data_IF_907855989231
#
_entry.id   IF_907855989231
#
_cell.length_a   1.000
_cell.length_b   1.000
_cell.length_c   1.000
_cell.angle_alpha   90.00
_cell.angle_beta   90.00
_cell.angle_gamma   90.00
#
_symmetry.space_group_name_H-M   'P 1'
#
loop_
_entity.id
_entity.type
_entity.pdbx_description
1 polymer ?
#
# COMPACT_ATOMS: atom_id res chain seq x y z
N UNK A 1 -2.80 -2.18 16.13
CA UNK A 1 -1.88 -1.27 16.24
C UNK A 1 -2.32 -0.34 16.69
N UNK A 2 -1.89 0.79 17.87
CA UNK A 2 -2.01 2.02 18.62
C UNK A 2 -1.36 2.97 18.69
N UNK A 3 -1.46 4.24 18.17
CA UNK A 3 -0.92 5.51 17.95
C UNK A 3 -0.98 6.35 18.73
N UNK A 4 -0.62 7.48 19.31
CA UNK A 4 -0.88 8.72 20.44
C UNK A 4 -0.60 10.00 19.19
N UNK A 5 -0.73 11.11 20.45
CA UNK A 5 -0.80 12.54 19.86
C UNK A 5 0.99 12.85 19.50
N UNK A 6 1.48 11.94 20.71
CA UNK A 6 2.99 12.43 20.50
C UNK A 6 3.95 11.77 19.24
N UNK A 7 2.98 10.80 18.86
CA UNK A 7 3.72 9.96 17.17
C UNK A 7 3.06 10.79 16.11
N UNK A 8 1.78 11.85 16.13
CA UNK A 8 1.56 12.88 15.82
C UNK A 8 2.70 13.46 15.56
N UNK A 9 3.27 14.74 16.65
CA UNK A 9 4.16 15.28 16.66
C UNK A 9 5.30 15.25 16.47
N UNK A 10 5.79 13.92 16.68
CA UNK A 10 7.07 13.27 16.31
C UNK A 10 6.90 13.34 14.83
N UNK A 11 6.28 12.65 13.70
CA UNK A 11 5.67 12.44 12.56
C UNK A 11 6.09 14.16 11.42
N UNK A 12 5.42 15.16 12.38
CA UNK A 12 5.24 16.46 11.84
C UNK A 12 6.68 17.13 11.88
N UNK A 13 7.06 16.82 12.74
CA UNK A 13 8.69 18.19 13.39
C UNK A 13 9.68 17.24 12.88
N UNK A 14 9.33 15.42 12.19
CA UNK A 14 11.05 14.84 12.25
C UNK A 14 10.52 13.90 10.61
N UNK A 15 9.50 13.81 10.19
CA UNK A 15 9.86 12.97 8.99
C UNK A 15 8.58 13.92 8.22
N UNK A 16 7.62 14.42 8.72
CA UNK A 16 6.76 15.28 7.01
C UNK A 16 7.66 16.01 6.43
N UNK A 17 7.89 15.97 5.26
CA UNK A 17 8.08 17.49 4.51
C UNK A 17 6.98 17.54 3.37
N UNK A 18 6.39 18.78 3.78
CA UNK A 18 5.35 19.76 2.91
C UNK A 18 5.64 19.46 1.24
N UNK A 19 7.52 19.67 0.84
CA UNK A 19 8.11 20.02 -0.51
C UNK A 19 7.73 19.02 -1.41
N UNK A 20 7.89 17.51 -0.42
CA UNK A 20 7.72 16.31 -1.36
C UNK A 20 6.00 15.56 -1.46
N UNK A 21 5.25 16.62 -0.68
CA UNK A 21 3.44 16.44 -1.35
C UNK A 21 3.20 17.12 -2.77
N UNK A 22 3.36 16.24 -3.76
CA UNK A 22 2.46 16.92 -5.19
C UNK A 22 1.56 16.51 -4.92
N UNK A 23 0.31 17.48 -5.87
CA UNK A 23 -0.82 17.50 -5.83
C UNK A 23 -1.60 16.57 -6.62
N UNK A 24 -0.98 15.82 -7.64
CA UNK A 24 -1.38 14.78 -7.98
C UNK A 24 -0.78 13.36 -8.08
N UNK A 25 -1.61 12.57 -7.88
CA UNK A 25 -1.30 11.14 -7.59
C UNK A 25 0.02 10.81 -6.29
N UNK A 26 -0.29 11.82 -5.22
CA UNK A 26 0.84 11.34 -4.04
C UNK A 26 -0.19 10.62 -2.80
N UNK A 27 0.77 10.23 -2.12
CA UNK A 27 0.22 9.81 -0.87
C UNK A 27 -0.27 11.06 -0.24
N UNK A 28 -1.47 10.58 0.78
CA UNK A 28 -1.82 11.73 1.83
C UNK A 28 -1.02 11.51 2.97
N UNK A 29 -1.11 12.85 3.81
CA UNK A 29 -0.81 12.87 4.92
C UNK A 29 -0.53 11.77 5.77
N UNK A 30 -2.13 11.56 6.04
CA UNK A 30 -2.53 10.50 6.81
C UNK A 30 -2.33 9.08 6.14
N UNK A 31 -2.08 8.66 5.30
CA UNK A 31 -1.38 7.23 4.29
C UNK A 31 0.18 7.60 4.89
N UNK A 32 0.96 8.51 4.87
CA UNK A 32 2.50 8.71 4.97
C UNK A 32 2.72 9.05 6.48
N UNK A 33 1.72 9.02 6.93
CA UNK A 33 1.86 8.99 8.56
C UNK A 33 1.14 7.48 8.74
N UNK A 34 0.53 6.44 8.45
CA UNK A 34 0.40 5.12 8.68
C UNK A 34 1.62 4.39 8.33
N UNK A 35 2.04 4.62 6.87
CA UNK A 35 3.40 4.01 6.59
C UNK A 35 4.55 3.85 7.62
N UNK A 36 4.76 5.40 8.28
CA UNK A 36 5.60 5.80 9.22
C UNK A 36 5.07 4.89 10.41
N UNK A 37 4.09 4.92 11.08
CA UNK A 37 3.71 3.63 12.03
C UNK A 37 3.73 2.18 12.13
N UNK A 38 4.07 1.70 11.01
CA UNK A 38 3.77 0.44 10.44
C UNK A 38 5.21 0.16 10.56
N UNK A 39 6.14 0.94 9.72
CA UNK A 39 7.72 1.05 10.06
C UNK A 39 8.31 0.82 11.39
N UNK A 40 8.08 2.06 11.82
CA UNK A 40 8.13 2.30 13.11
C UNK A 40 8.03 1.20 14.32
N UNK A 41 7.12 0.47 14.19
CA UNK A 41 6.33 -0.28 15.03
C UNK A 41 6.92 -1.67 14.60
N UNK A 42 7.47 -2.38 13.38
CA UNK A 42 7.49 -3.58 12.79
C UNK A 42 9.07 -3.54 12.72
N UNK A 43 9.74 -2.58 12.44
CA UNK A 43 11.03 -2.13 12.33
C UNK A 43 11.86 -3.34 11.61
N UNK A 44 11.47 -3.32 10.07
CA UNK A 44 12.06 -4.17 9.45
C UNK A 44 13.67 -3.74 8.57
N UNK A 45 14.46 -4.86 8.22
CA UNK A 45 15.73 -4.27 7.93
C UNK A 45 15.46 -4.18 6.21
N UNK A 46 14.57 -4.86 5.51
CA UNK A 46 14.94 -4.76 4.25
C UNK A 46 12.98 -4.07 3.56
N UNK A 47 13.02 -3.14 2.91
CA UNK A 47 11.24 -3.00 2.46
C UNK A 47 11.83 -3.07 0.73
N UNK A 48 10.56 -4.09 0.59
CA UNK A 48 9.98 -3.34 -0.65
C UNK A 48 8.97 -2.86 -1.12
N UNK A 49 8.89 -1.84 -1.78
CA UNK A 49 7.95 -0.98 -1.96
C UNK A 49 7.62 -1.01 -3.58
N UNK A 50 6.28 -1.30 -3.79
CA UNK A 50 5.72 -1.20 -5.31
C UNK A 50 5.04 -0.50 -5.70
N UNK A 51 4.99 0.33 -6.62
CA UNK A 51 4.55 1.26 -6.97
C UNK A 51 5.02 2.84 -6.47
N UNK A 52 6.13 3.43 -7.00
CA UNK A 52 7.13 4.65 -6.30
C UNK A 52 6.89 5.99 -6.55
N UNK A 53 6.41 6.16 -8.37
CA UNK A 53 5.91 7.45 -8.14
C UNK A 53 6.69 8.89 -8.56
N UNK A 54 6.20 9.38 -7.40
CA UNK A 54 6.83 10.94 -6.79
C UNK A 54 8.10 10.14 -5.54
N UNK A 55 8.45 9.00 -5.47
CA UNK A 55 9.04 8.88 -4.61
C UNK A 55 9.09 9.00 -2.98
N UNK A 56 7.75 9.83 -2.78
CA UNK A 56 7.46 10.09 -1.14
C UNK A 56 7.34 8.79 -0.60
N UNK A 57 6.79 7.90 -0.68
CA UNK A 57 6.98 6.64 0.44
C UNK A 57 7.94 6.49 0.34
N UNK A 58 9.00 5.99 -0.68
CA UNK A 58 10.45 6.09 -0.78
C UNK A 58 10.76 7.01 0.33
N UNK A 59 10.72 8.45 0.13
CA UNK A 59 11.37 9.30 1.82
C UNK A 59 10.34 8.77 2.87
N UNK A 60 9.37 8.46 3.02
CA UNK A 60 8.98 8.61 4.45
C UNK A 60 9.61 7.03 4.96
N UNK A 61 10.34 5.71 4.34
CA UNK A 61 10.44 4.54 4.66
C UNK A 61 12.13 5.29 5.04
N UNK A 62 13.02 5.96 3.69
CA UNK A 62 14.18 6.24 4.08
C UNK A 62 14.58 6.77 5.51
N UNK A 63 13.60 7.71 5.97
CA UNK A 63 13.34 8.43 7.32
C UNK A 63 13.22 7.37 8.55
N UNK A 64 11.80 7.08 8.18
CA UNK A 64 11.72 6.06 9.17
C UNK A 64 12.83 5.20 9.91
N UNK A 65 13.42 4.33 9.04
CA UNK A 65 14.11 3.24 9.00
C UNK A 65 15.68 3.41 9.25
N UNK A 66 16.26 5.08 8.86
CA UNK A 66 17.45 5.24 9.14
C UNK A 66 18.12 4.85 7.82
N UNK A 67 19.69 5.10 7.67
CA UNK A 67 20.44 4.69 6.63
C UNK A 67 20.62 2.79 6.25
N UNK A 68 20.59 2.57 7.14
CA UNK A 68 21.16 0.78 7.17
C UNK A 68 20.14 -0.02 6.58
N UNK A 69 18.93 0.39 6.58
CA UNK A 69 18.04 -0.07 6.09
C UNK A 69 18.07 -0.24 4.01
N UNK A 70 17.45 -1.79 3.35
CA UNK A 70 17.86 -1.67 2.34
C UNK A 70 16.00 -1.79 1.70
N UNK A 71 15.94 -0.87 0.90
CA UNK A 71 15.03 -0.75 -0.26
C UNK A 71 14.84 -1.45 -1.31
N UNK A 72 13.77 -1.84 -1.60
CA UNK A 72 13.95 -2.11 -3.29
C UNK A 72 12.71 -1.01 -3.76
N UNK A 73 12.90 -0.29 -4.86
CA UNK A 73 12.00 0.70 -5.67
C UNK A 73 11.29 0.12 -6.93
N UNK A 74 10.20 -0.27 -6.94
CA UNK A 74 9.83 -1.29 -8.03
C UNK A 74 8.51 -0.71 -8.50
N UNK A 75 8.84 -0.01 -9.79
CA UNK A 75 8.12 0.20 -10.90
C UNK A 75 8.59 0.64 -12.24
N UNK A 76 7.01 0.30 -12.89
CA UNK A 76 6.90 -0.19 -14.37
C UNK A 76 7.11 0.95 -15.24
N UNK A 77 6.95 1.84 -14.88
CA UNK A 77 7.10 3.70 -15.49
C UNK A 77 8.12 4.01 -14.82
N UNK A 78 8.77 4.74 -16.21
CA UNK A 78 9.96 5.30 -15.87
C UNK A 78 9.27 6.96 -14.88
N UNK A 79 10.43 6.86 -13.21
CA UNK A 79 9.83 8.18 -12.63
C UNK A 79 9.95 9.57 -13.15
N UNK A 80 9.32 10.23 -12.75
CA UNK A 80 8.95 11.48 -13.40
C UNK A 80 10.73 12.36 -13.16
N UNK A 81 10.62 13.11 -13.75
CA UNK A 81 12.64 14.40 -13.20
C UNK A 81 12.95 14.84 -11.79
N UNK A 82 11.36 15.19 -11.67
CA UNK A 82 10.96 15.71 -10.34
C UNK A 82 10.68 14.54 -8.96
N UNK A 83 10.60 13.26 -9.39
CA UNK A 83 10.53 12.65 -8.36
C UNK A 83 12.09 12.88 -7.32
N UNK A 84 11.99 12.37 -5.92
CA UNK A 84 12.69 12.43 -5.01
C UNK A 84 13.21 10.76 -4.92
N UNK A 85 14.62 11.17 -5.24
CA UNK A 85 15.47 9.71 -5.12
C UNK A 85 15.97 9.62 -3.99
N UNK A 86 16.23 8.24 -3.63
CA UNK A 86 17.45 8.12 -2.31
C UNK A 86 18.48 7.85 -3.03
N UNK A 87 19.46 8.45 -3.03
CA UNK A 87 20.69 8.25 -2.98
C UNK A 87 21.51 7.44 -2.20
N UNK A 88 21.10 6.61 -1.53
CA UNK A 88 21.31 5.46 -0.52
C UNK A 88 21.79 4.51 -1.22
N UNK A 89 22.74 3.97 -0.68
CA UNK A 89 23.75 2.77 -1.55
C UNK A 89 22.99 1.08 -1.21
N UNK A 90 22.06 1.76 -0.07
CA UNK A 90 21.17 -0.10 -0.13
C UNK A 90 19.92 0.51 -0.70
N UNK A 91 19.71 1.38 -1.24
CA UNK A 91 18.26 1.57 -2.34
C UNK A 91 18.90 1.28 -3.94
N UNK A 92 17.99 0.04 -4.12
CA UNK A 92 17.95 -0.17 -5.32
C UNK A 92 16.76 -0.21 -6.24
N UNK A 93 16.55 0.54 -7.46
CA UNK A 93 15.53 1.03 -8.28
C UNK A 93 15.15 0.15 -9.09
N UNK A 94 13.99 -0.56 -9.82
CA UNK A 94 14.14 -1.35 -10.85
C UNK A 94 12.96 -0.73 -11.44
N UNK A 95 12.67 0.53 -12.53
CA UNK A 95 12.12 0.74 -12.93
C UNK A 95 12.12 0.88 -14.30
N UNK A 96 11.06 0.65 -15.00
CA UNK A 96 11.04 1.38 -16.69
C UNK A 96 11.56 0.18 -17.43
N UNK A 97 12.34 0.37 -17.90
CA UNK A 97 13.12 -0.88 -18.71
C UNK A 97 13.85 -1.84 -18.16
N UNK A 98 14.01 -1.51 -16.57
CA UNK A 98 14.64 -2.14 -15.98
C UNK A 98 13.93 -2.97 -14.71
N UNK A 99 12.23 -2.41 -15.10
CA UNK A 99 11.16 -2.79 -14.27
C UNK A 99 11.83 -5.00 -14.06
N UNK A 100 11.19 -4.53 -12.59
CA UNK A 100 11.08 -6.39 -12.47
C UNK A 100 9.92 -6.43 -11.20
N UNK A 101 8.88 -7.46 -11.85
CA UNK A 101 7.67 -7.37 -10.54
C UNK A 101 7.89 -7.99 -9.66
N UNK A 102 7.32 -7.24 -8.87
CA UNK A 102 7.36 -8.09 -6.86
C UNK A 102 7.91 -9.89 -6.74
N UNK A 103 6.69 -10.38 -7.88
CA UNK A 103 6.85 -12.14 -8.04
C UNK A 103 8.01 -12.62 -8.18
N UNK A 104 9.06 -11.69 -8.94
CA UNK A 104 10.10 -11.92 -9.69
C UNK A 104 11.28 -11.51 -9.30
N UNK A 105 11.38 -10.53 -8.08
CA UNK A 105 12.44 -10.62 -7.35
C UNK A 105 13.39 -11.41 -6.30
N UNK A 106 14.55 -11.99 -6.82
CA UNK A 106 14.90 -12.48 -5.65
C UNK A 106 15.72 -12.11 -4.84
N UNK A 107 14.78 -12.56 -3.57
CA UNK A 107 15.51 -12.37 -2.52
C UNK A 107 16.02 -13.80 -1.43
N UNK A 108 16.46 -14.73 -2.29
CA UNK A 108 17.22 -15.76 -1.57
C UNK A 108 18.23 -15.23 -0.55
N UNK A 109 19.30 -14.73 -0.61
CA UNK A 109 20.07 -13.78 -0.10
C UNK A 109 19.44 -13.11 1.38
N UNK A 110 18.12 -13.21 1.38
CA UNK A 110 17.61 -12.08 2.92
C UNK A 110 16.97 -12.78 3.32
N UNK A 111 16.38 -13.03 5.01
CA UNK A 111 15.76 -13.27 5.97
C UNK A 111 14.89 -12.71 5.69
N UNK A 112 13.59 -13.68 5.18
CA UNK A 112 11.96 -13.41 4.85
C UNK A 112 11.10 -12.61 6.07
N UNK A 113 11.93 -12.60 7.29
CA UNK A 113 11.35 -12.27 8.67
C UNK A 113 11.89 -10.85 8.65
N UNK A 114 13.01 -10.55 8.09
CA UNK A 114 13.06 -9.17 7.91
C UNK A 114 12.54 -8.47 7.08
N UNK A 115 11.75 -8.93 5.89
CA UNK A 115 11.44 -8.26 4.86
C UNK A 115 9.70 -7.48 5.28
N UNK A 116 9.61 -6.11 4.65
CA UNK A 116 8.02 -5.65 4.68
C UNK A 116 7.82 -5.07 3.32
N UNK A 117 6.78 -5.54 2.98
CA UNK A 117 6.45 -5.46 1.84
C UNK A 117 5.40 -4.07 1.90
N UNK A 118 5.49 -3.17 1.19
CA UNK A 118 4.76 -2.23 0.76
C UNK A 118 4.14 -2.04 -0.81
N UNK A 119 2.59 -2.36 -0.74
CA UNK A 119 1.94 -2.04 -1.83
C UNK A 119 1.26 -0.75 -2.49
N UNK A 120 1.50 -0.13 -2.91
CA UNK A 120 0.74 1.05 -4.11
C UNK A 120 0.90 1.17 -5.36
N UNK A 121 0.59 -0.22 -5.76
CA UNK A 121 0.86 -0.38 -7.32
C UNK A 121 -0.43 -1.04 -8.10
N UNK A 122 -1.24 -0.77 -7.23
CA UNK A 122 -2.73 -0.64 -7.55
C UNK A 122 -3.29 -2.05 -8.36
N UNK A 123 -2.13 -3.03 -8.07
CA UNK A 123 -2.44 -4.53 -8.47
C UNK A 123 -3.53 -5.07 -7.29
N UNK A 124 -3.84 -6.46 -7.85
CA UNK A 124 -4.80 -7.28 -7.13
C UNK A 124 -4.15 -7.44 -5.91
N UNK A 125 -4.68 -6.85 -4.52
CA UNK A 125 -4.02 -7.53 -3.37
C UNK A 125 -4.01 -8.59 -2.77
N UNK A 126 -5.07 -9.85 -3.81
CA UNK A 126 -4.75 -11.32 -3.01
C UNK A 126 -3.31 -12.05 -3.82
N UNK A 127 -3.61 -11.43 -5.42
CA UNK A 127 -2.22 -11.70 -5.88
C UNK A 127 -0.89 -11.38 -5.11
N UNK A 128 -1.15 -10.31 -4.38
CA UNK A 128 0.24 -9.99 -3.69
C UNK A 128 0.68 -10.43 -2.36
N UNK A 129 -1.28 -10.52 -1.81
CA UNK A 129 -0.67 -11.86 -0.46
C UNK A 129 -0.57 -13.04 -1.09
N UNK A 130 -0.88 -13.53 -2.02
CA UNK A 130 -0.23 -15.16 -2.36
C UNK A 130 1.36 -15.09 -2.51
N UNK A 131 2.04 -14.07 -3.26
CA UNK A 131 3.37 -13.92 -3.85
C UNK A 131 4.37 -13.60 -2.65
N UNK A 132 3.24 -12.96 -1.47
CA UNK A 132 3.88 -13.05 -0.29
C UNK A 132 4.21 -13.79 0.47
N UNK A 133 2.97 -14.58 0.45
CA UNK A 133 2.76 -16.17 1.54
C UNK A 133 4.24 -16.98 0.72
N UNK A 134 3.97 -17.18 -0.47
CA UNK A 134 5.02 -18.17 -1.16
C UNK A 134 6.61 -17.82 -1.15
N UNK A 135 6.58 -16.75 -0.46
CA UNK A 135 8.03 -15.84 -0.21
C UNK A 135 8.06 -16.17 1.10
N UNK A 136 7.08 -16.22 1.85
CA UNK A 136 7.55 -16.02 3.37
C UNK A 136 7.20 -15.34 4.16
N UNK A 137 7.35 -14.27 3.18
CA UNK A 137 6.66 -12.79 3.73
C UNK A 137 5.75 -12.36 3.89
N UNK A 138 5.77 -11.89 5.99
CA UNK A 138 4.37 -12.05 6.74
C UNK A 138 4.21 -10.59 6.54
N UNK A 139 4.59 -9.39 6.78
CA UNK A 139 4.43 -8.01 7.41
C UNK A 139 3.99 -7.57 5.96
N UNK A 140 2.50 -6.55 5.21
CA UNK A 140 2.31 -6.06 4.53
C UNK A 140 1.41 -5.08 4.85
N UNK A 141 1.59 -3.92 4.31
CA UNK A 141 0.78 -2.76 3.97
C UNK A 141 0.53 -2.65 2.51
N UNK A 142 -0.60 -2.53 2.17
CA UNK A 142 -1.65 -2.09 1.40
C UNK A 142 -2.15 -0.55 1.64
N UNK A 143 -1.93 0.32 0.48
CA UNK A 143 -2.63 1.41 0.19
C UNK A 143 -3.21 1.32 -0.62
N UNK A 144 -4.73 2.27 -0.57
CA UNK A 144 -5.51 1.99 -1.81
C UNK A 144 -6.62 0.57 -1.20
N UNK A 145 -6.74 -0.23 -0.18
CA UNK A 145 -7.69 -0.65 0.37
C UNK A 145 -9.24 -0.45 0.35
N UNK A 146 -9.24 -0.10 -1.04
CA UNK A 146 -10.79 0.02 -1.37
C UNK A 146 -11.69 -0.28 -0.30
N UNK A 147 -13.01 0.21 -0.14
CA UNK A 147 -14.23 -0.55 0.57
C UNK A 147 -14.87 -0.92 -0.62
N UNK A 148 -16.06 -1.96 -0.64
CA UNK A 148 -16.97 -2.27 -1.35
C UNK A 148 -17.96 -1.32 -1.96
N UNK A 149 -18.14 -1.13 -3.66
CA UNK A 149 -18.43 -0.68 -4.20
C UNK A 149 -17.46 0.60 -4.59
N UNK A 150 -15.99 0.80 -4.51
CA UNK A 150 -14.80 1.39 -4.86
C UNK A 150 -13.67 0.86 -5.01
N UNK A 151 -13.05 1.66 -6.01
CA UNK A 151 -11.71 1.69 -6.16
C UNK A 151 -11.11 0.79 -7.55
N UNK A 152 -10.22 0.96 -7.95
CA UNK A 152 -9.55 1.03 -9.32
C UNK A 152 -9.04 -0.94 -9.79
N UNK A 153 -8.91 -1.47 -8.37
CA UNK A 153 -8.13 -2.41 -8.41
C UNK A 153 -9.20 -3.48 -6.99
N UNK A 154 -9.13 -5.07 -7.27
CA UNK A 154 -9.28 -5.94 -6.45
C UNK A 154 -8.80 -5.86 -4.93
N UNK A 155 -9.32 -5.41 -3.98
CA UNK A 155 -8.71 -4.90 -2.87
C UNK A 155 -8.86 -6.36 -2.00
N UNK A 156 -8.62 -6.09 -0.56
CA UNK A 156 -9.05 -7.30 0.18
C UNK A 156 -10.38 -6.85 1.06
N UNK A 157 -10.92 -5.74 1.30
CA UNK A 157 -12.07 -5.33 1.15
C UNK A 157 -12.94 -6.15 0.63
N UNK A 158 -12.61 -6.00 -0.60
CA UNK A 158 -14.02 -6.46 -1.80
C UNK A 158 -13.84 -7.91 -1.33
N UNK A 159 -12.99 -8.78 -1.21
CA UNK A 159 -12.82 -10.18 -0.98
C UNK A 159 -13.39 -10.12 0.68
N UNK A 160 -13.21 -9.74 1.64
CA UNK A 160 -13.99 -9.82 3.07
C UNK A 160 -15.35 -9.51 3.00
N UNK A 161 -16.15 -8.32 1.93
CA UNK A 161 -17.35 -8.44 2.24
C UNK A 161 -18.47 -9.09 0.78
N UNK A 162 -17.56 -10.18 0.15
CA UNK A 162 -17.79 -10.65 -1.05
C UNK A 162 -18.39 -9.56 -2.28
N UNK A 163 -17.81 -8.37 -2.59
CA UNK A 163 -17.64 -7.87 -3.45
C UNK A 163 -17.10 -7.89 -4.70
N UNK A 164 -17.80 -8.83 -5.46
CA UNK A 164 -16.86 -10.00 -6.81
C UNK A 164 -17.90 -9.24 -8.02
N UNK A 165 -18.41 -7.77 -7.86
CA UNK A 165 -19.14 -7.47 -9.01
C UNK A 165 -18.24 -7.29 -10.39
N UNK A 166 -17.45 -6.97 -9.75
CA UNK A 166 -15.98 -6.77 -11.17
C UNK A 166 -15.98 -8.38 -11.95
N UNK A 167 -15.80 -8.95 -10.90
CA UNK A 167 -15.39 -10.52 -11.60
C UNK A 167 -16.77 -11.22 -12.25
N UNK A 168 -18.05 -10.70 -11.56
CA UNK A 168 -19.30 -12.08 -11.72
C UNK A 168 -19.47 -11.35 -13.50
N UNK A 169 -18.93 -10.46 -14.20
CA UNK A 169 -19.81 -9.48 -15.40
C UNK A 169 -18.56 -9.73 -16.35
N UNK A 170 -17.97 -10.50 -15.87
CA UNK A 170 -16.34 -10.55 -16.51
C UNK A 170 -15.69 -11.63 -17.23
N UNK A 171 -15.25 -11.94 -18.41
CA UNK A 171 -14.22 -13.54 -18.31
C UNK A 171 -13.18 -12.94 -17.86
N UNK A 172 -12.48 -14.32 -17.54
CA UNK A 172 -11.19 -14.70 -16.29
C UNK A 172 -10.43 -13.98 -16.99
N UNK A 173 -10.18 -13.40 -18.24
CA UNK A 173 -9.48 -12.32 -18.83
C UNK A 173 -9.62 -11.13 -18.03
N UNK A 174 -10.95 -10.48 -18.36
CA UNK A 174 -11.11 -9.20 -17.78
C UNK A 174 -11.27 -8.72 -16.43
N UNK A 175 -11.05 -9.92 -15.70
CA UNK A 175 -10.46 -9.71 -13.93
C UNK A 175 -9.29 -9.05 -13.97
N UNK A 176 -8.39 -9.69 -15.03
CA UNK A 176 -6.55 -9.24 -15.10
C UNK A 176 -6.88 -8.23 -15.70
N UNK A 177 -8.00 -7.51 -16.74
CA UNK A 177 -8.03 -6.00 -17.11
C UNK A 177 -8.83 -4.51 -16.40
N UNK A 178 -8.70 -5.19 -14.94
CA UNK A 178 -9.44 -4.33 -14.42
C UNK A 178 -8.53 -3.39 -14.15
N UNK A 179 -8.83 -1.92 -14.83
CA UNK A 179 -8.07 -0.64 -15.36
C UNK A 179 -6.53 -1.34 -16.25
N UNK A 180 -6.87 -0.79 -17.43
CA UNK A 180 -5.66 0.17 -17.98
C UNK A 180 -4.10 0.35 -17.60
N UNK A 181 -4.20 0.27 -16.98
CA UNK A 181 -2.71 -0.86 -15.66
C UNK A 181 -2.01 -1.47 -17.29
N UNK A 182 -0.94 -0.93 -17.34
CA UNK A 182 0.01 -1.62 -18.43
C UNK A 182 -0.05 -3.28 -18.51
N UNK A 183 -1.23 -3.55 -18.81
CA UNK A 183 -0.94 -5.54 -18.57
C UNK A 183 0.26 -5.94 -19.59
N UNK A 184 1.23 -5.43 -20.01
CA UNK A 184 2.33 -5.74 -20.58
C UNK A 184 2.92 -5.78 -19.41
N UNK A 185 3.23 -5.77 -17.96
CA UNK A 185 3.62 -5.85 -17.01
C UNK A 185 3.23 -7.03 -16.21
N UNK A 186 2.27 -7.67 -16.30
CA UNK A 186 2.04 -8.77 -15.36
C UNK A 186 2.94 -9.93 -15.91
N UNK A 187 3.36 -10.86 -15.17
CA UNK A 187 4.03 -11.82 -15.88
C UNK A 187 3.02 -13.16 -16.10
N UNK A 188 3.71 -13.36 -17.34
CA UNK A 188 2.23 -14.50 -18.16
C UNK A 188 2.07 -15.06 -16.94
N UNK A 189 2.75 -16.20 -16.21
CA UNK A 189 2.47 -17.12 -15.16
C UNK A 189 1.80 -16.57 -14.16
N UNK A 190 2.09 -15.24 -13.72
CA UNK A 190 0.84 -14.89 -12.35
C UNK A 190 -0.53 -15.05 -12.73
N UNK A 191 -0.79 -14.67 -14.51
CA UNK A 191 -2.05 -14.52 -15.42
C UNK A 191 -2.58 -15.46 -15.56
N UNK A 192 -2.04 -16.95 -15.72
CA UNK A 192 -2.58 -18.26 -15.74
C UNK A 192 -3.04 -18.43 -14.40
N UNK A 193 -2.06 -18.46 -13.04
CA UNK A 193 -2.71 -18.84 -11.65
C UNK A 193 -3.57 -18.05 -11.34
N UNK A 194 -3.62 -16.67 -11.67
CA UNK A 194 -4.36 -16.19 -10.96
C UNK A 194 -6.05 -16.23 -11.81
N UNK A 195 -5.90 -17.06 -13.12
CA UNK A 195 -7.31 -17.35 -13.72
C UNK A 195 -7.82 -18.61 -13.24
N UNK A 196 -7.16 -19.38 -12.65
CA UNK A 196 -7.39 -20.73 -11.65
C UNK A 196 -8.42 -20.35 -10.02
N UNK A 197 -7.55 -19.06 -9.75
CA UNK A 197 -8.53 -18.77 -8.59
C UNK A 197 -9.89 -18.35 -8.30
N UNK A 198 -11.23 -19.32 -8.46
CA UNK A 198 -12.34 -18.98 -7.59
C UNK A 198 -12.24 -18.37 -6.57
N UNK A 199 -12.19 -17.01 -6.59
CA UNK A 199 -12.12 -16.10 -5.22
C UNK A 199 -13.28 -16.73 -4.18
N UNK A 200 -14.37 -16.74 -4.48
CA UNK A 200 -15.35 -16.99 -3.72
C UNK A 200 -14.87 -18.70 -3.04
N UNK A 201 -15.05 -19.61 -3.62
CA UNK A 201 -14.53 -21.12 -3.30
C UNK A 201 -13.43 -21.46 -2.35
N UNK A 202 -12.28 -20.15 -2.38
CA UNK A 202 -11.23 -19.81 -1.81
C UNK A 202 -10.54 -18.80 -0.70
N UNK A 203 -12.04 -18.04 -0.66
CA UNK A 203 -12.24 -16.78 0.59
C UNK A 203 -11.65 -17.29 1.74
N UNK A 204 -12.15 -18.80 2.45
CA UNK A 204 -11.95 -18.73 3.52
C UNK A 204 -10.34 -19.56 3.67
N UNK A 205 -9.70 -19.95 2.63
CA UNK A 205 -8.53 -19.95 2.89
C UNK A 205 -7.08 -19.12 2.76
N UNK A 206 -7.85 -18.09 2.00
CA UNK A 206 -7.06 -16.35 2.24
C UNK A 206 -6.99 -15.86 2.85
N UNK A 207 -8.32 -16.02 4.06
CA UNK A 207 -8.29 -15.18 5.23
C UNK A 207 -7.44 -16.09 6.35
N UNK A 208 -7.62 -17.67 5.91
CA UNK A 208 -7.17 -18.21 7.11
C UNK A 208 -5.80 -17.97 6.64
N UNK A 209 -4.74 -17.30 6.07
CA UNK A 209 -3.64 -16.84 5.86
C UNK A 209 -3.02 -15.75 7.16
N UNK A 210 -3.99 -14.74 7.32
CA UNK A 210 -4.13 -13.81 8.04
C UNK A 210 -3.97 -14.23 9.39
N UNK A 211 -3.23 -13.42 10.15
CA UNK A 211 -2.71 -13.37 11.58
C UNK A 211 -3.50 -12.20 12.27
N UNK A 212 -2.99 -11.26 11.37
CA UNK A 212 -3.52 -10.08 12.36
C UNK A 212 -4.28 -9.02 10.78
N UNK A 213 -5.75 -8.37 10.52
CA UNK A 213 -5.54 -7.53 9.53
C UNK A 213 -5.73 -5.99 10.39
N UNK A 214 -5.27 -5.49 9.90
CA UNK A 214 -5.71 -3.59 11.00
C UNK A 214 -5.88 -2.70 9.40
N UNK A 215 -7.00 -1.50 9.67
CA UNK A 215 -7.18 -0.89 8.83
C UNK A 215 -7.10 0.32 9.78
N UNK A 216 -5.94 1.15 9.01
CA UNK A 216 -5.73 2.45 10.10
C UNK A 216 -6.85 3.72 9.89
N UNK A 217 -6.47 4.06 11.25
CA UNK A 217 -8.26 4.63 11.49
C UNK A 217 -7.60 6.51 10.41
N UNK A 218 -8.60 7.24 10.08
CA UNK A 218 -8.17 8.19 9.81
C UNK A 218 -7.82 9.28 10.83
N UNK A 219 -7.42 10.06 10.84
CA UNK A 219 -6.80 11.18 12.12
C UNK A 219 -8.10 12.30 12.41
N UNK A 220 -8.65 12.50 11.51
CA UNK A 220 -10.20 13.33 11.60
C UNK A 220 -11.71 12.79 11.27
N UNK A 221 -12.52 12.78 11.63
CA UNK A 221 -14.05 12.11 11.52
C UNK A 221 -14.04 13.01 9.83
N UNK A 222 -14.56 11.87 9.28
CA UNK A 222 -15.38 12.65 7.65
C UNK A 222 -15.84 11.22 6.97
N UNK A 223 -15.88 11.84 5.45
CA UNK A 223 -16.42 10.85 4.86
C UNK A 223 -15.56 10.85 3.90
N UNK A 224 -15.23 10.21 3.14
CA UNK A 224 -14.04 10.37 1.71
C UNK A 224 -15.35 9.80 0.79
N UNK A 225 -14.81 10.66 0.07
CA UNK A 225 -15.46 10.76 -1.58
C UNK A 225 -14.83 10.25 -2.49
N UNK A 226 -15.56 9.23 -3.00
CA UNK A 226 -14.59 8.39 -4.08
C UNK A 226 -15.57 9.04 -5.60
N UNK A 227 -14.95 7.70 -6.58
CA UNK A 227 -16.25 8.32 -7.86
C UNK A 227 -17.81 8.04 -7.95
N UNK A 228 -17.42 6.77 -7.11
CA UNK A 228 -18.82 5.76 -6.39
C UNK A 228 -19.44 6.43 -5.50
N UNK A 229 -18.99 7.55 -4.45
CA UNK A 229 -19.94 7.96 -3.53
C UNK A 229 -19.31 8.41 -2.54
N UNK A 230 -19.28 8.46 -0.98
CA UNK A 230 -19.31 9.04 0.20
C UNK A 230 -19.17 7.80 0.80
N UNK A 231 -17.52 7.57 1.43
CA UNK A 231 -17.82 6.61 2.32
C UNK A 231 -17.20 6.70 4.25
N UNK A 232 -18.11 6.59 4.69
CA UNK A 232 -17.65 6.86 6.53
C UNK A 232 -16.55 6.45 6.69
N UNK A 233 -15.42 6.80 7.33
CA UNK A 233 -14.31 5.74 7.96
C UNK A 233 -13.85 6.27 9.65
N UNK A 234 -13.21 5.37 10.49
CA UNK A 234 -13.25 5.44 11.47
C UNK A 234 -12.31 6.37 11.53
N UNK A 235 -11.66 7.28 12.85
CA UNK A 235 -10.92 8.34 12.74
C UNK A 235 -10.45 8.63 14.11
N UNK A 236 -9.75 8.61 14.66
CA UNK A 236 -8.65 8.45 15.75
C UNK A 236 -9.12 10.04 16.72
N UNK A 237 -9.33 11.35 15.76
CA UNK A 237 -10.15 11.92 17.08
C UNK A 237 -11.78 11.41 16.38
N UNK A 238 -12.11 12.07 17.70
CA UNK A 238 -13.73 12.45 17.57
C UNK A 238 -14.32 13.67 17.39
N UNK A 239 -13.49 14.25 17.13
CA UNK A 239 -14.18 15.35 16.32
C UNK A 239 -13.20 16.13 15.99
N UNK A 240 -12.96 17.58 15.40
CA UNK A 240 -12.53 18.63 14.61
C UNK A 240 -11.69 19.47 15.77
N UNK A 241 -11.48 20.09 16.92
CA UNK A 241 -11.17 20.98 18.11
C UNK A 241 -9.33 20.80 17.71
N UNK A 242 -9.02 19.79 17.40
CA UNK A 242 -7.29 19.65 17.01
C UNK A 242 -7.16 19.66 15.74
N UNK A 243 -7.61 20.40 14.75
CA UNK A 243 -7.86 20.46 13.00
C UNK A 243 -6.66 22.16 13.11
N UNK A 244 -6.74 22.64 14.13
CA UNK A 244 -5.74 23.79 14.20
C UNK A 244 -4.23 23.39 14.36
N UNK A 245 -4.12 22.40 15.16
CA UNK A 245 -2.45 21.86 15.62
C UNK A 245 -1.83 21.22 14.33
N UNK A 246 -2.77 20.18 13.51
CA UNK A 246 -3.20 19.28 12.68
C UNK A 246 -2.98 19.56 11.27
N UNK A 247 -3.24 20.79 10.97
CA UNK A 247 -3.87 20.99 9.69
C UNK A 247 -3.89 20.34 8.54
N UNK A 248 -2.74 20.31 8.10
CA UNK A 248 -2.63 18.93 7.14
C UNK A 248 -3.08 17.82 7.15
N UNK A 249 -3.63 16.93 7.91
CA UNK A 249 -4.19 15.92 8.30
C UNK A 249 -5.34 16.50 7.73
N UNK A 250 -5.78 17.50 8.79
CA UNK A 250 -7.32 17.62 8.39
C UNK A 250 -7.75 17.72 6.77
N UNK A 251 -6.69 19.13 6.46
CA UNK A 251 -6.67 19.44 4.86
C UNK A 251 -6.89 18.41 3.81
N UNK A 252 -5.99 17.13 4.81
CA UNK A 252 -5.96 15.71 3.34
C UNK A 252 -6.75 14.67 4.29
N UNK A 253 -7.65 14.91 4.64
CA UNK A 253 -9.08 13.87 5.28
C UNK A 253 -9.88 13.41 4.44
N UNK A 254 -9.91 14.16 3.35
CA UNK A 254 -10.82 13.75 2.03
C UNK A 254 -9.58 12.49 1.43
N UNK A 255 -9.13 12.70 1.21
CA UNK A 255 -7.74 12.02 0.70
C UNK A 255 -7.13 10.95 1.27
N UNK A 256 -7.68 10.19 2.63
CA UNK A 256 -7.06 9.01 2.40
C UNK A 256 -7.82 7.88 1.98
N UNK A 257 -6.47 6.83 1.97
CA UNK A 257 -6.66 5.50 0.85
C UNK A 257 -7.22 4.31 1.90
N UNK A 258 -7.53 4.27 3.10
CA UNK A 258 -7.55 2.88 3.93
C UNK A 258 -6.39 1.81 4.06
N UNK A 259 -5.71 2.53 4.06
CA UNK A 259 -4.06 1.61 4.49
C UNK A 259 -4.32 0.80 5.33
N UNK A 260 -3.53 -0.24 4.94
CA UNK A 260 -4.58 -1.50 5.68
C UNK A 260 -3.12 -2.37 6.20
N UNK A 261 -2.46 -2.57 7.25
CA UNK A 261 -1.61 -3.62 7.78
C UNK A 261 -2.15 -4.87 8.00
N UNK A 262 -1.79 -5.89 7.05
CA UNK A 262 -1.65 -8.01 7.19
C UNK A 262 -0.56 -7.90 7.94
N UNK A 263 -0.91 -8.87 8.22
CA UNK A 263 0.35 -10.31 9.20
C UNK A 263 -0.02 -11.05 8.54
N UNK A 264 0.69 -11.67 8.40
CA UNK A 264 0.30 -13.48 7.63
C UNK A 264 1.06 -14.00 9.42
N UNK A 265 0.43 -15.48 8.83
CA UNK A 265 0.37 -16.53 9.58
C UNK A 265 2.40 -17.13 9.56
#
# INVERSE_FOLDING_TARGET
MNFNEDDLDFFMNNIYNEKLYFNSGCMSSVDMFTLHLALKNLKPKIVIESGVWQGTSTYIIRKTLGQDAIIFCLDPLELPTSSWRDLNSNTKYFIGNNFVDFNNLDLNMYNSRDIFAFFDDHQNAISRILQCHNKNIKNILFNDNYPKNCGSHFTIEHLINNDFRNIKNKNANDILNINDIDMRLLDKNIQEKSIEYNYVENKEKIINLFNEYYIFPNIFPGEIKTGEGYFPCKSYFMNNEKSYKYKIFFEHQLKYRWNTLLILN
#
